data_IF_436568311431
#
_entry.id   IF_436568311431
#
_cell.length_a   1.000
_cell.length_b   1.000
_cell.length_c   1.000
_cell.angle_alpha   90.00
_cell.angle_beta   90.00
_cell.angle_gamma   90.00
#
_symmetry.space_group_name_H-M   'P 1'
#
loop_
_entity.id
_entity.type
_entity.pdbx_description
1 polymer ?
#
# COMPACT_ATOMS: atom_id res chain seq x y z
N UNK A 1 23.77 13.74 17.21
CA UNK A 1 22.42 13.54 17.36
C UNK A 1 21.96 12.52 16.33
N UNK A 2 21.25 11.45 16.13
CA UNK A 2 20.90 10.26 15.61
C UNK A 2 19.76 11.35 14.74
N UNK A 3 20.14 11.31 13.50
CA UNK A 3 18.85 11.44 12.50
C UNK A 3 17.39 11.03 12.53
N UNK A 4 16.48 11.04 12.52
CA UNK A 4 15.20 10.05 12.90
C UNK A 4 14.75 10.46 11.78
N UNK A 5 14.16 9.35 10.85
CA UNK A 5 13.43 9.30 9.75
C UNK A 5 12.23 9.26 10.23
N UNK A 6 11.24 10.29 9.97
CA UNK A 6 9.84 10.12 9.97
C UNK A 6 8.85 9.57 9.19
N UNK A 7 8.62 8.22 9.35
CA UNK A 7 7.53 7.59 8.55
C UNK A 7 6.08 8.27 8.92
N UNK A 8 4.70 7.82 8.03
CA UNK A 8 3.58 7.80 7.94
C UNK A 8 3.26 6.96 8.47
N UNK A 9 2.55 7.40 9.91
CA UNK A 9 2.13 6.27 10.70
C UNK A 9 1.08 5.22 10.51
N UNK A 10 0.34 5.10 9.19
CA UNK A 10 -0.45 4.22 8.78
C UNK A 10 -0.23 3.52 7.62
N UNK A 11 0.90 4.16 6.87
CA UNK A 11 1.24 3.26 5.41
C UNK A 11 2.44 3.09 5.69
N UNK A 12 3.54 3.67 6.36
CA UNK A 12 4.43 2.93 6.70
C UNK A 12 5.56 3.90 5.72
N UNK A 13 5.14 4.61 5.12
CA UNK A 13 5.75 4.96 3.71
C UNK A 13 6.50 6.25 3.76
N UNK A 14 7.77 6.56 3.46
CA UNK A 14 8.19 8.15 3.29
C UNK A 14 7.92 8.65 1.82
N UNK A 15 7.91 9.96 1.91
CA UNK A 15 7.76 10.50 0.79
C UNK A 15 8.98 10.63 0.15
N UNK A 16 10.33 10.61 0.98
CA UNK A 16 11.53 9.90 0.22
C UNK A 16 11.93 9.28 -0.29
N UNK A 17 10.68 8.36 -0.38
CA UNK A 17 10.74 6.95 -1.37
C UNK A 17 11.03 7.42 -3.19
N UNK A 18 10.29 8.17 -3.49
CA UNK A 18 10.41 8.95 -4.58
C UNK A 18 11.09 9.52 -5.10
N UNK A 19 11.64 10.79 -4.46
CA UNK A 19 12.88 11.52 -4.46
C UNK A 19 14.10 10.67 -4.74
N UNK A 20 14.42 9.97 -3.53
CA UNK A 20 15.26 8.41 -3.58
C UNK A 20 15.39 7.39 -4.71
N UNK A 21 14.04 7.22 -5.74
CA UNK A 21 13.84 6.62 -6.60
C UNK A 21 14.19 7.58 -7.68
N UNK A 22 13.94 9.07 -8.03
CA UNK A 22 14.42 9.73 -8.58
C UNK A 22 15.79 9.72 -8.84
N UNK A 23 16.67 9.85 -7.26
CA UNK A 23 18.01 9.84 -7.28
C UNK A 23 18.83 8.49 -7.97
N UNK A 24 18.31 7.34 -8.20
CA UNK A 24 18.57 6.04 -8.63
C UNK A 24 19.35 6.84 -9.58
N UNK A 25 20.50 6.75 -9.34
CA UNK A 25 21.65 6.77 -10.42
C UNK A 25 22.59 5.67 -10.31
N UNK A 26 23.29 5.73 -11.11
CA UNK A 26 24.40 4.74 -11.44
C UNK A 26 25.15 4.70 -10.03
N UNK A 27 25.66 6.10 -9.52
CA UNK A 27 25.95 6.30 -8.28
C UNK A 27 25.49 5.17 -7.07
N UNK A 28 24.00 5.14 -6.84
CA UNK A 28 23.63 4.31 -5.79
C UNK A 28 23.40 3.13 -6.15
N UNK A 29 23.39 2.84 -7.54
CA UNK A 29 23.82 1.27 -7.62
C UNK A 29 24.66 0.72 -7.44
N UNK A 30 26.21 1.48 -7.39
CA UNK A 30 27.57 1.19 -7.13
C UNK A 30 27.50 0.88 -5.73
N UNK A 31 26.49 1.95 -4.92
CA UNK A 31 26.98 1.81 -3.26
C UNK A 31 26.43 0.51 -2.67
N UNK A 32 25.31 0.39 -2.90
CA UNK A 32 24.29 -0.86 -2.54
C UNK A 32 25.05 -2.28 -3.25
N UNK A 33 25.66 -2.50 -4.38
CA UNK A 33 26.13 -3.56 -4.44
C UNK A 33 27.07 -4.04 -3.78
N UNK A 34 27.89 -3.34 -2.70
CA UNK A 34 29.06 -3.61 -1.52
C UNK A 34 27.86 -4.31 -0.01
N UNK A 35 26.57 -3.71 0.11
CA UNK A 35 26.14 -4.35 1.40
C UNK A 35 25.41 -5.61 1.16
N UNK A 36 25.00 -5.84 0.23
CA UNK A 36 24.26 -7.00 0.46
C UNK A 36 25.21 -8.28 -0.18
N UNK A 37 26.24 -8.04 -0.05
CA UNK A 37 27.01 -9.33 -0.30
C UNK A 37 28.24 -9.85 0.53
N UNK A 38 27.95 -8.95 1.78
CA UNK A 38 28.82 -9.71 3.15
C UNK A 38 28.52 -10.95 2.97
N UNK A 39 27.21 -11.55 2.64
CA UNK A 39 26.95 -13.38 3.09
C UNK A 39 27.73 -13.77 2.00
N UNK A 40 28.29 -13.03 1.00
CA UNK A 40 28.94 -14.13 -0.68
C UNK A 40 30.69 -13.89 -0.06
N UNK A 41 30.75 -13.52 0.57
CA UNK A 41 32.17 -13.46 1.44
C UNK A 41 32.99 -14.59 1.29
N UNK A 42 31.68 -16.09 1.73
CA UNK A 42 32.50 -17.67 1.74
C UNK A 42 32.99 -17.96 0.80
N UNK A 43 32.60 -17.74 -0.48
CA UNK A 43 32.74 -18.30 -1.80
C UNK A 43 33.77 -17.74 -2.62
N UNK A 44 34.29 -16.40 -2.20
CA UNK A 44 35.30 -15.34 -2.98
C UNK A 44 36.82 -15.70 -3.10
N UNK A 45 37.04 -17.52 -3.29
CA UNK A 45 38.17 -18.29 -3.31
C UNK A 45 38.51 -18.49 -4.85
N UNK A 46 37.67 -17.96 -5.36
CA UNK A 46 37.91 -18.93 -7.40
C UNK A 46 37.12 -17.83 -8.73
N UNK A 47 36.57 -16.57 -8.51
CA UNK A 47 36.86 -15.78 -9.75
C UNK A 47 37.92 -15.00 -9.98
N UNK A 48 38.75 -14.88 -10.80
CA UNK A 48 39.33 -14.24 -11.75
C UNK A 48 38.86 -13.56 -12.61
N UNK A 49 37.48 -13.88 -12.69
CA UNK A 49 36.69 -12.81 -13.92
C UNK A 49 36.26 -11.66 -13.36
N UNK A 50 37.25 -10.74 -14.10
CA UNK A 50 36.96 -9.51 -14.20
C UNK A 50 35.13 -8.80 -14.91
N UNK A 51 34.23 -9.35 -14.84
CA UNK A 51 33.26 -9.31 -15.40
C UNK A 51 33.09 -7.36 -15.69
N UNK A 52 33.56 -6.81 -16.39
CA UNK A 52 32.73 -5.28 -16.78
C UNK A 52 31.94 -4.60 -16.25
N UNK A 53 30.97 -5.28 -15.55
CA UNK A 53 29.17 -5.54 -15.67
C UNK A 53 29.47 -3.97 -14.68
N UNK A 54 30.03 -3.23 -14.36
CA UNK A 54 29.93 -1.82 -13.94
C UNK A 54 29.20 -1.11 -14.95
N UNK A 55 27.93 -1.89 -15.77
CA UNK A 55 27.50 -1.56 -16.66
C UNK A 55 26.41 -0.43 -16.38
N UNK A 56 26.23 0.68 -16.48
CA UNK A 56 25.43 1.96 -16.51
C UNK A 56 24.12 0.72 -16.81
N UNK A 57 22.79 1.63 -15.85
CA UNK A 57 21.58 1.32 -16.27
C UNK A 57 21.47 1.81 -17.61
N UNK A 58 20.59 0.72 -18.09
CA UNK A 58 19.80 1.31 -19.77
C UNK A 58 18.81 2.11 -20.00
N UNK A 59 19.06 3.11 -21.26
CA UNK A 59 18.44 4.34 -21.19
C UNK A 59 16.62 4.14 -20.76
N UNK A 60 16.18 2.64 -21.23
CA UNK A 60 14.89 2.85 -21.00
C UNK A 60 14.91 2.34 -19.49
N UNK A 61 15.58 1.50 -18.81
CA UNK A 61 15.27 1.63 -17.47
C UNK A 61 15.47 2.84 -17.00
N UNK A 62 16.23 3.77 -17.14
CA UNK A 62 16.23 5.31 -16.50
C UNK A 62 15.36 5.40 -17.13
N UNK A 63 15.13 5.89 -18.17
CA UNK A 63 13.50 6.37 -18.60
C UNK A 63 12.00 5.83 -17.34
N UNK A 64 12.18 4.22 -17.67
CA UNK A 64 11.33 3.99 -16.90
C UNK A 64 11.24 4.26 -14.99
N UNK A 65 11.65 4.42 -14.76
CA UNK A 65 12.47 4.93 -13.43
C UNK A 65 12.11 6.60 -13.17
N UNK A 66 12.60 7.30 -13.79
CA UNK A 66 12.06 8.69 -13.84
C UNK A 66 10.77 8.63 -14.09
N UNK A 67 10.02 7.90 -14.60
CA UNK A 67 8.68 8.11 -15.01
C UNK A 67 7.67 7.37 -13.99
N UNK A 68 8.24 6.78 -13.29
CA UNK A 68 7.65 6.26 -12.20
C UNK A 68 7.98 7.32 -10.84
N UNK A 69 8.94 8.12 -10.68
CA UNK A 69 9.64 9.38 -9.99
C UNK A 69 8.24 10.06 -9.69
N UNK A 70 7.92 10.40 -11.09
CA UNK A 70 7.57 11.78 -11.77
C UNK A 70 5.56 11.58 -11.38
N UNK A 71 5.34 10.12 -12.21
CA UNK A 71 4.00 9.09 -11.80
C UNK A 71 3.54 9.71 -10.13
N UNK A 72 4.37 10.06 -9.21
CA UNK A 72 3.75 10.33 -7.39
C UNK A 72 3.38 11.24 -7.64
N UNK A 73 2.82 12.04 -8.27
CA UNK A 73 2.36 13.56 -7.75
C UNK A 73 1.25 12.91 -6.77
N UNK A 74 1.32 13.76 -5.61
CA UNK A 74 1.42 14.04 -4.16
C UNK A 74 1.53 12.68 -3.27
N UNK A 75 2.28 11.77 -3.30
CA UNK A 75 3.17 11.13 -2.08
C UNK A 75 3.37 11.56 -1.19
N UNK A 76 3.70 12.97 -1.56
CA UNK A 76 4.35 14.21 -0.82
C UNK A 76 3.32 14.78 0.15
N UNK A 77 1.77 14.70 -0.01
CA UNK A 77 0.48 15.05 0.05
C UNK A 77 0.43 14.09 1.62
N UNK A 78 0.53 14.66 2.39
CA UNK A 78 0.14 14.41 3.71
C UNK A 78 -0.62 14.93 4.88
N UNK A 79 -0.87 14.56 6.15
CA UNK A 79 -1.94 15.14 7.23
C UNK A 79 -0.90 14.72 8.09
N UNK A 80 -1.36 16.02 8.69
CA UNK A 80 -0.71 16.32 10.01
C UNK A 80 -1.85 16.43 11.16
N UNK A 81 -1.95 15.32 12.47
CA UNK A 81 -2.55 15.46 13.40
C UNK A 81 -2.16 15.62 14.74
N UNK A 82 -2.70 16.41 15.18
CA UNK A 82 -2.11 16.56 16.82
C UNK A 82 -2.81 18.26 17.38
N UNK A 83 -1.91 18.41 18.71
CA UNK A 83 -2.76 20.07 19.11
C UNK A 83 -1.64 21.02 18.70
N UNK A 84 -2.23 21.75 17.66
CA UNK A 84 -1.43 22.63 16.99
C UNK A 84 -1.40 24.02 17.69
N UNK A 85 -2.02 24.31 18.80
CA UNK A 85 -1.56 25.40 20.10
C UNK A 85 -0.66 25.44 20.83
N UNK A 86 0.00 23.93 20.84
CA UNK A 86 1.28 23.40 21.98
C UNK A 86 2.30 23.43 20.63
N UNK A 87 1.85 22.64 19.66
CA UNK A 87 2.92 22.45 18.56
C UNK A 87 4.65 23.83 18.49
N UNK A 88 4.36 24.65 18.45
CA UNK A 88 4.83 26.07 18.69
C UNK A 88 5.99 25.92 20.07
N UNK A 89 5.40 25.64 20.78
CA UNK A 89 5.60 25.85 22.36
C UNK A 89 6.86 24.72 22.55
N UNK A 90 6.87 23.40 21.34
CA UNK A 90 8.16 22.40 21.01
C UNK A 90 9.54 23.07 20.89
N UNK A 91 10.23 22.51 21.73
CA UNK A 91 11.56 22.44 21.54
C UNK A 91 12.63 21.67 20.41
N UNK A 92 12.52 22.19 19.40
CA UNK A 92 12.99 21.19 18.42
C UNK A 92 14.20 19.86 19.02
N UNK A 93 14.52 20.21 19.68
CA UNK A 93 15.12 18.47 20.97
C UNK A 93 14.44 18.33 21.98
N UNK A 94 12.75 18.33 22.00
CA UNK A 94 11.83 18.30 23.07
C UNK A 94 10.76 17.99 23.04
N UNK A 95 10.60 16.54 23.10
CA UNK A 95 8.76 15.98 23.39
C UNK A 95 8.18 16.25 24.57
N UNK A 96 7.07 16.26 24.66
CA UNK A 96 6.31 16.64 25.79
C UNK A 96 5.80 14.64 26.42
N UNK A 97 6.19 15.03 27.71
CA UNK A 97 6.05 13.70 28.61
C UNK A 97 4.27 13.21 28.32
N UNK A 98 4.50 11.92 28.04
CA UNK A 98 3.30 10.95 27.57
C UNK A 98 2.29 11.37 28.29
N UNK A 99 2.43 11.50 29.66
CA UNK A 99 1.25 11.66 30.93
C UNK A 99 0.79 12.94 30.71
N UNK A 100 1.44 14.20 30.25
CA UNK A 100 0.83 15.35 29.29
C UNK A 100 0.49 15.33 28.75
N UNK A 101 0.73 14.59 27.32
CA UNK A 101 0.01 14.53 26.22
C UNK A 101 -1.23 13.83 26.58
N UNK A 102 -1.43 12.69 27.16
CA UNK A 102 -2.56 11.89 26.84
C UNK A 102 -3.88 12.96 27.73
N UNK A 103 -3.62 14.07 28.95
CA UNK A 103 -4.66 14.67 29.02
C UNK A 103 -5.00 15.59 28.53
N UNK A 104 -4.49 15.99 26.88
CA UNK A 104 -5.13 16.77 26.08
C UNK A 104 -6.24 16.75 25.86
N UNK A 105 -7.56 17.15 25.22
CA UNK A 105 -8.53 16.94 25.78
C UNK A 105 -8.72 17.15 23.92
N UNK A 106 -9.46 15.89 23.31
CA UNK A 106 -10.12 15.50 22.05
C UNK A 106 -10.36 16.69 20.93
N UNK A 107 -10.99 17.52 21.81
CA UNK A 107 -11.42 18.68 20.97
C UNK A 107 -9.97 19.68 20.45
N UNK A 108 -8.82 19.75 21.29
CA UNK A 108 -7.31 20.55 20.77
C UNK A 108 -6.62 19.61 19.74
N UNK A 109 -7.01 18.07 19.70
CA UNK A 109 -6.68 17.33 18.35
C UNK A 109 -6.99 17.32 17.27
N UNK A 110 -6.70 18.13 16.39
CA UNK A 110 -7.07 19.22 15.28
C UNK A 110 -6.44 18.05 13.61
N UNK A 111 -6.77 17.90 12.66
CA UNK A 111 -6.34 17.19 11.60
C UNK A 111 -6.14 18.28 10.75
N UNK A 112 -4.60 18.66 10.27
CA UNK A 112 -4.19 19.17 9.10
C UNK A 112 -3.80 18.62 7.48
N UNK A 113 -5.22 18.90 6.73
CA UNK A 113 -4.79 17.56 5.58
C UNK A 113 -3.76 18.69 4.58
N UNK A 114 -3.57 18.18 3.29
CA UNK A 114 -3.10 18.80 2.47
C UNK A 114 -1.28 19.80 2.64
N UNK A 115 -1.03 19.51 3.82
CA UNK A 115 0.43 19.24 3.90
C UNK A 115 1.10 18.98 3.26
N UNK A 116 2.84 19.23 3.08
CA UNK A 116 3.62 18.80 2.35
C UNK A 116 4.99 18.60 3.09
N UNK A 117 5.74 17.33 2.95
CA UNK A 117 6.94 17.11 3.33
C UNK A 117 7.94 18.46 3.14
N UNK A 118 8.55 19.00 4.08
CA UNK A 118 8.97 20.38 4.31
C UNK A 118 10.48 20.27 3.90
N UNK A 119 10.88 21.45 3.78
CA UNK A 119 12.47 21.06 3.33
C UNK A 119 13.47 20.37 4.11
N UNK A 120 12.99 20.53 5.30
CA UNK A 120 13.81 19.63 6.36
C UNK A 120 13.14 18.64 6.81
N UNK A 121 12.49 17.68 6.36
CA UNK A 121 11.75 16.54 6.15
C UNK A 121 12.29 15.07 6.98
N UNK A 122 13.77 15.60 7.04
CA UNK A 122 14.76 14.42 7.70
C UNK A 122 14.32 14.45 9.00
N UNK A 123 14.41 15.76 9.59
CA UNK A 123 14.00 15.90 11.16
C UNK A 123 12.45 15.64 11.06
N UNK A 124 11.96 15.56 10.69
CA UNK A 124 9.94 15.37 10.98
C UNK A 124 9.30 16.74 10.19
N UNK A 125 10.01 17.60 9.51
CA UNK A 125 9.42 19.05 9.53
C UNK A 125 8.12 19.05 8.19
N UNK A 126 7.01 19.56 8.51
CA UNK A 126 6.02 19.58 7.83
C UNK A 126 5.31 20.76 7.07
N UNK A 127 5.20 21.29 6.22
CA UNK A 127 4.57 22.74 5.21
C UNK A 127 3.40 22.76 4.83
N UNK A 128 2.36 23.27 6.04
CA UNK A 128 1.17 23.87 6.26
C UNK A 128 0.46 24.15 4.95
N UNK A 129 -0.36 24.93 4.73
CA UNK A 129 -0.72 26.18 3.92
C UNK A 129 -0.46 27.10 4.37
N UNK A 130 0.14 28.35 3.82
CA UNK A 130 0.31 29.87 4.32
C UNK A 130 1.73 29.75 4.82
N UNK A 131 2.44 28.72 4.74
CA UNK A 131 4.20 28.86 4.79
C UNK A 131 4.58 28.80 6.26
N UNK A 132 3.73 27.97 6.96
CA UNK A 132 3.54 27.37 8.63
C UNK A 132 4.25 26.15 8.53
N UNK A 133 5.53 25.89 8.87
CA UNK A 133 5.98 24.73 8.84
C UNK A 133 5.83 24.26 10.57
N UNK A 134 5.80 23.07 10.45
CA UNK A 134 5.30 22.02 11.74
C UNK A 134 6.55 20.68 12.30
N UNK A 135 6.73 20.65 13.34
CA UNK A 135 8.16 19.83 13.68
C UNK A 135 7.10 18.45 13.74
N UNK A 136 6.84 16.98 13.43
CA UNK A 136 5.79 16.17 13.61
C UNK A 136 6.78 15.12 14.17
N UNK A 137 7.79 15.46 14.18
CA UNK A 137 9.14 14.47 14.92
C UNK A 137 8.75 14.53 16.52
N UNK A 138 8.83 13.54 16.90
CA UNK A 138 8.56 13.48 18.73
C UNK A 138 8.26 14.61 19.29
N UNK A 139 6.84 14.67 19.19
CA UNK A 139 5.94 15.90 19.48
C UNK A 139 4.25 15.55 19.87
N UNK A 140 3.42 16.59 20.10
CA UNK A 140 2.43 16.25 19.97
C UNK A 140 1.95 16.35 18.38
N UNK A 141 2.22 16.22 17.63
CA UNK A 141 2.11 16.14 16.21
C UNK A 141 2.42 14.93 15.87
N UNK A 142 1.59 13.75 15.10
CA UNK A 142 2.04 12.73 13.74
C UNK A 142 1.25 12.90 12.45
N UNK A 143 2.00 11.94 11.75
CA UNK A 143 1.57 12.27 10.11
C UNK A 143 1.59 11.48 9.79
N UNK A 144 0.96 11.09 8.83
CA UNK A 144 0.20 9.89 7.82
C UNK A 144 0.17 10.69 6.19
N UNK A 145 0.08 10.02 5.58
CA UNK A 145 -0.16 9.93 3.78
C UNK A 145 -2.11 10.46 3.83
N UNK A 146 -2.34 11.57 3.20
CA UNK A 146 -3.52 12.38 3.06
C UNK A 146 -4.66 10.82 2.96
N UNK A 147 -4.24 9.89 1.57
CA UNK A 147 -5.53 8.92 0.92
C UNK A 147 -5.48 7.86 2.40
N UNK A 148 -4.67 7.65 3.73
CA UNK A 148 -4.23 6.57 4.17
C UNK A 148 -5.47 6.66 5.28
N UNK A 149 -5.97 8.15 5.51
CA UNK A 149 -7.01 8.11 6.33
C UNK A 149 -8.39 7.56 6.21
N UNK A 150 -8.78 7.64 4.64
CA UNK A 150 -10.15 6.92 4.28
C UNK A 150 -10.00 5.66 4.44
N UNK A 151 -8.63 5.33 4.40
CA UNK A 151 -8.44 3.74 4.61
C UNK A 151 -8.69 2.97 5.37
N UNK A 152 -7.96 3.32 7.19
CA UNK A 152 -7.80 3.53 8.13
C UNK A 152 -9.87 3.75 8.56
N UNK A 153 -10.79 4.79 8.68
CA UNK A 153 -11.73 4.88 8.35
C UNK A 153 -12.34 3.46 8.06
N UNK A 154 -12.61 3.26 6.84
CA UNK A 154 -13.47 2.15 6.44
C UNK A 154 -12.95 0.95 7.08
N UNK A 155 -11.89 0.36 7.05
CA UNK A 155 -11.38 -0.53 7.65
C UNK A 155 -11.72 -0.74 9.05
N UNK A 156 -11.59 0.38 9.74
CA UNK A 156 -12.35 -0.11 11.34
C UNK A 156 -13.39 0.64 11.54
N UNK A 157 -14.32 0.86 10.47
CA UNK A 157 -15.53 1.15 10.42
C UNK A 157 -15.96 2.20 11.41
N UNK A 158 -14.85 3.56 11.10
CA UNK A 158 -14.63 4.35 11.89
C UNK A 158 -14.10 4.68 13.62
N UNK A 159 -14.03 3.19 14.06
CA UNK A 159 -13.47 2.98 15.33
C UNK A 159 -12.52 3.57 15.99
N UNK A 160 -10.97 3.93 14.64
CA UNK A 160 -10.62 4.71 15.34
C UNK A 160 -10.40 5.79 14.06
N UNK A 161 -10.75 7.07 14.85
CA UNK A 161 -10.73 8.24 14.32
C UNK A 161 -9.09 8.54 14.44
N UNK A 162 -9.05 9.89 13.72
CA UNK A 162 -7.26 11.08 13.90
C UNK A 162 -7.22 10.90 14.97
N UNK A 163 -8.26 11.41 16.11
CA UNK A 163 -8.31 11.49 17.56
C UNK A 163 -7.31 10.22 18.08
N UNK A 164 -8.36 9.59 17.97
CA UNK A 164 -7.74 8.17 18.47
C UNK A 164 -6.20 7.45 17.88
N UNK A 165 -6.11 8.12 16.67
CA UNK A 165 -5.00 6.95 16.31
C UNK A 165 -4.01 8.39 17.22
N UNK A 166 -4.29 9.43 16.79
CA UNK A 166 -3.32 10.36 17.39
C UNK A 166 -2.93 9.87 19.79
N UNK A 167 -4.18 9.46 19.68
CA UNK A 167 -3.84 9.20 21.17
C UNK A 167 -3.01 8.07 21.60
N UNK A 168 -3.38 6.82 20.53
CA UNK A 168 -2.38 5.76 20.67
C UNK A 168 -0.88 5.85 20.02
N UNK A 169 -0.33 7.03 19.94
CA UNK A 169 0.79 7.15 19.41
C UNK A 169 1.58 7.71 20.32
N UNK A 170 0.72 8.59 21.40
CA UNK A 170 1.20 9.38 22.33
C UNK A 170 1.47 8.36 23.55
N UNK A 171 0.60 7.17 23.66
CA UNK A 171 0.10 6.13 24.49
C UNK A 171 1.56 5.39 24.31
N UNK A 172 1.65 5.24 23.05
CA UNK A 172 2.93 4.32 22.89
C UNK A 172 4.27 5.03 23.03
N UNK A 173 4.35 6.11 23.32
CA UNK A 173 5.32 7.28 23.61
C UNK A 173 6.05 7.82 22.59
N UNK A 174 5.13 8.22 21.48
CA UNK A 174 5.76 9.41 20.37
C UNK A 174 5.46 10.75 20.66
N UNK A 175 4.94 10.91 22.14
CA UNK A 175 5.84 12.07 22.71
C UNK A 175 6.88 12.22 23.66
N UNK A 176 7.35 11.40 23.72
CA UNK A 176 8.62 11.34 24.60
C UNK A 176 9.84 11.00 23.66
N UNK A 177 11.27 11.85 24.06
CA UNK A 177 12.24 11.36 23.23
C UNK A 177 12.84 9.82 23.50
N UNK A 178 12.31 9.44 24.33
CA UNK A 178 12.38 7.91 25.11
C UNK A 178 11.73 6.83 23.89
N UNK A 179 10.75 7.40 22.96
CA UNK A 179 10.44 6.60 22.10
C UNK A 179 11.29 5.79 20.91
N UNK A 180 12.78 5.86 21.56
CA UNK A 180 14.24 5.28 21.01
C UNK A 180 13.98 4.11 19.79
N UNK A 181 13.84 4.28 18.77
CA UNK A 181 14.16 3.45 17.51
C UNK A 181 12.54 2.84 16.95
N UNK A 182 11.31 2.66 16.93
CA UNK A 182 10.03 2.43 16.49
C UNK A 182 9.89 3.32 15.49
N UNK A 183 10.04 3.13 14.08
CA UNK A 183 9.32 4.35 13.36
C UNK A 183 8.23 4.03 12.80
N UNK A 184 6.86 3.60 13.94
CA UNK A 184 5.99 3.24 13.93
C UNK A 184 5.29 3.26 15.29
N UNK A 185 4.13 2.72 15.06
CA UNK A 185 3.58 1.77 16.21
C UNK A 185 3.99 0.45 16.72
N UNK A 186 4.21 0.71 17.55
CA UNK A 186 4.22 -1.12 18.22
C UNK A 186 3.39 -2.19 18.43
N UNK A 187 3.78 -2.96 18.18
CA UNK A 187 2.66 -4.30 18.18
C UNK A 187 1.98 -3.92 16.71
N UNK A 188 2.58 -3.20 16.16
CA UNK A 188 1.52 -2.89 14.37
C UNK A 188 2.15 -3.66 13.36
N UNK A 189 1.88 -4.85 12.65
CA UNK A 189 2.45 -5.54 11.65
C UNK A 189 2.47 -4.72 10.50
N UNK A 190 3.26 -3.75 9.98
CA UNK A 190 2.90 -2.92 8.41
C UNK A 190 3.46 -3.78 7.09
N UNK A 191 3.23 -5.17 7.21
CA UNK A 191 3.52 -5.93 6.03
C UNK A 191 5.14 -6.12 5.36
N UNK A 192 5.41 -6.12 4.18
CA UNK A 192 6.33 -6.44 3.85
C UNK A 192 7.33 -5.27 3.94
N UNK A 193 6.81 -3.75 4.21
CA UNK A 193 7.65 -2.91 4.65
C UNK A 193 8.31 -2.76 5.80
N UNK A 194 7.40 -3.28 7.02
CA UNK A 194 8.45 -3.71 8.29
C UNK A 194 9.69 -4.06 8.50
N UNK A 195 10.54 -4.38 7.48
CA UNK A 195 12.32 -4.69 7.44
C UNK A 195 12.35 -3.71 6.49
N UNK A 196 11.92 -3.09 5.90
CA UNK A 196 12.26 -1.61 5.22
C UNK A 196 11.88 -0.64 5.18
N UNK A 197 11.18 -0.24 6.86
CA UNK A 197 11.49 0.75 8.02
C UNK A 197 12.89 1.40 8.11
N UNK A 198 14.05 1.19 7.32
CA UNK A 198 15.14 1.44 7.87
C UNK A 198 15.29 3.06 7.67
N UNK A 199 16.10 3.57 8.18
CA UNK A 199 16.07 5.26 7.96
C UNK A 199 15.98 5.96 6.76
N UNK A 200 16.93 4.92 5.69
CA UNK A 200 17.04 5.14 4.10
C UNK A 200 16.31 4.08 3.18
N UNK A 201 15.61 3.64 3.21
CA UNK A 201 14.72 2.85 2.48
C UNK A 201 15.17 2.91 0.87
N UNK A 202 15.36 1.36 0.72
CA UNK A 202 16.14 1.00 -0.75
C UNK A 202 14.14 1.57 -1.86
N UNK A 203 14.56 2.43 -3.04
CA UNK A 203 13.36 2.73 -3.65
C UNK A 203 12.71 1.30 -4.21
N UNK A 204 14.01 0.68 -4.69
CA UNK A 204 13.64 -0.58 -5.38
C UNK A 204 14.33 -1.92 -4.38
N UNK A 205 13.56 -2.28 -3.18
CA UNK A 205 13.47 -2.72 -1.60
C UNK A 205 13.98 -4.60 -2.29
N UNK A 206 13.18 -5.10 -3.43
CA UNK A 206 13.36 -6.00 -3.64
C UNK A 206 13.88 -6.73 -4.69
N UNK A 207 14.55 -5.68 -5.59
CA UNK A 207 15.02 -5.94 -6.56
C UNK A 207 16.97 -5.26 -6.40
N UNK A 208 18.09 -6.29 -6.36
CA UNK A 208 19.32 -6.12 -6.53
C UNK A 208 19.52 -5.64 -7.87
N UNK A 209 20.62 -4.40 -7.59
CA UNK A 209 20.49 -3.70 -8.53
C UNK A 209 20.83 -4.01 -10.72
N UNK A 210 21.94 -5.16 -10.41
CA UNK A 210 21.82 -6.27 -11.83
C UNK A 210 20.42 -6.82 -12.13
N UNK A 211 19.13 -6.99 -11.15
CA UNK A 211 17.97 -7.45 -11.50
C UNK A 211 17.52 -6.22 -12.42
N UNK A 212 17.44 -4.96 -11.74
CA UNK A 212 17.05 -3.41 -12.64
C UNK A 212 17.60 -3.82 -13.83
N UNK A 213 19.41 -3.90 -14.08
CA UNK A 213 19.56 -4.02 -15.42
C UNK A 213 19.15 -4.68 -16.12
N UNK A 214 18.64 -5.70 -15.76
CA UNK A 214 18.01 -6.79 -16.62
C UNK A 214 16.94 -6.56 -17.27
N UNK A 215 15.95 -5.75 -16.44
CA UNK A 215 14.25 -5.07 -16.97
C UNK A 215 14.65 -4.56 -18.63
N UNK A 216 16.33 -3.63 -18.25
CA UNK A 216 16.49 -3.17 -20.21
C UNK A 216 16.12 -4.46 -20.79
N UNK A 217 16.43 -5.31 -21.14
CA UNK A 217 16.14 -6.96 -22.05
C UNK A 217 14.29 -7.26 -22.22
N UNK A 218 13.64 -6.06 -21.64
CA UNK A 218 11.94 -5.76 -22.15
C UNK A 218 11.38 -5.14 -23.19
N UNK A 219 13.01 -4.23 -23.46
CA UNK A 219 12.80 -3.48 -24.78
C UNK A 219 11.75 -2.11 -24.61
N UNK A 220 10.69 -2.23 -23.54
CA UNK A 220 9.93 -1.44 -24.19
C UNK A 220 9.45 -0.68 -22.09
N UNK A 221 9.19 0.26 -21.73
CA UNK A 221 8.91 1.48 -21.18
C UNK A 221 8.52 0.80 -19.84
N UNK A 222 7.03 0.40 -20.54
CA UNK A 222 5.87 0.53 -19.27
C UNK A 222 6.20 -1.49 -18.97
N UNK A 223 6.51 -2.43 -19.77
CA UNK A 223 7.12 -3.64 -19.14
C UNK A 223 7.87 -3.29 -18.12
N UNK A 224 9.09 -2.45 -17.92
CA UNK A 224 9.75 -2.48 -17.34
C UNK A 224 9.27 -1.62 -15.80
N UNK A 225 8.74 -0.61 -16.02
CA UNK A 225 7.58 0.23 -14.70
C UNK A 225 6.80 -1.16 -14.02
N UNK A 226 6.39 -1.77 -14.76
CA UNK A 226 5.36 -3.16 -14.45
C UNK A 226 6.44 -4.13 -13.78
N UNK A 227 7.51 -4.38 -14.28
CA UNK A 227 8.51 -5.21 -13.57
C UNK A 227 9.09 -4.95 -12.30
N UNK A 228 9.19 -3.51 -12.07
CA UNK A 228 9.64 -2.24 -10.91
C UNK A 228 8.55 -2.66 -9.97
N UNK A 229 7.58 -2.02 -10.37
CA UNK A 229 6.32 -2.05 -9.30
C UNK A 229 6.09 -3.09 -8.99
N UNK A 230 5.51 -4.41 -10.04
CA UNK A 230 5.37 -5.74 -8.66
C UNK A 230 6.49 -6.62 -8.61
N UNK A 231 7.43 -6.57 -9.10
CA UNK A 231 8.72 -7.48 -8.59
C UNK A 231 9.76 -6.61 -7.21
N UNK A 232 10.24 -5.42 -7.97
CA UNK A 232 10.83 -4.39 -7.39
C UNK A 232 10.52 -4.04 -6.27
N UNK A 233 9.49 -4.35 -5.78
CA UNK A 233 8.25 -3.96 -3.98
C UNK A 233 8.31 -2.49 -4.13
N UNK A 234 8.05 -1.92 -5.59
CA UNK A 234 7.93 -0.59 -5.59
C UNK A 234 6.73 -0.01 -5.51
N UNK A 235 5.26 -1.20 -5.70
CA UNK A 235 4.19 -1.31 -5.35
C UNK A 235 3.71 -0.43 -3.97
N UNK A 236 4.35 -0.87 -2.99
CA UNK A 236 4.68 0.08 -1.52
C UNK A 236 4.66 1.49 -1.31
N UNK A 237 5.03 1.57 -2.08
CA UNK A 237 5.54 3.23 -2.25
C UNK A 237 4.12 3.80 -3.09
N UNK A 238 4.04 3.14 -4.45
CA UNK A 238 2.49 3.85 -4.69
C UNK A 238 1.26 4.20 -4.03
N UNK A 239 0.60 5.19 -4.48
CA UNK A 239 -0.74 5.46 -4.02
C UNK A 239 -1.93 4.67 -3.78
N UNK A 240 -2.57 4.73 -2.64
CA UNK A 240 -3.40 3.71 -2.63
C UNK A 240 -4.80 3.83 -3.04
N UNK A 241 -5.02 4.62 -3.82
CA UNK A 241 -6.31 5.32 -3.64
C UNK A 241 -6.81 5.37 -5.53
N UNK A 242 -5.58 4.73 -6.26
CA UNK A 242 -5.68 4.64 -7.81
C UNK A 242 -6.72 3.17 -8.01
N UNK A 243 -7.90 3.14 -8.33
CA UNK A 243 -8.61 1.81 -8.81
C UNK A 243 -8.23 1.90 -10.19
N UNK A 244 -8.59 0.64 -10.24
CA UNK A 244 -8.23 0.67 -11.95
C UNK A 244 -9.58 0.79 -13.02
N UNK A 245 -10.50 2.29 -12.57
CA UNK A 245 -11.79 1.99 -13.00
C UNK A 245 -11.50 2.91 -14.64
N UNK A 246 -10.64 3.00 -15.26
CA UNK A 246 -10.25 3.50 -16.89
C UNK A 246 -11.22 2.80 -17.46
N UNK A 247 -11.58 3.51 -18.42
CA UNK A 247 -12.46 2.38 -19.87
C UNK A 247 -12.02 1.19 -20.15
N UNK A 248 -12.83 0.48 -20.19
CA UNK A 248 -12.63 -0.65 -21.24
C UNK A 248 -11.97 -0.54 -22.54
N UNK A 249 -11.10 -0.56 -22.91
CA UNK A 249 -10.34 0.26 -24.52
C UNK A 249 -10.77 -1.54 -24.57
N UNK A 250 -11.25 -1.68 -26.01
CA UNK A 250 -11.79 -2.49 -26.59
C UNK A 250 -10.99 -3.82 -26.71
N UNK A 251 -9.82 -3.61 -26.78
CA UNK A 251 -8.74 -4.84 -26.38
C UNK A 251 -8.75 -5.80 -24.97
N UNK A 252 -9.52 -6.63 -25.37
CA UNK A 252 -9.35 -7.54 -24.85
C UNK A 252 -10.07 -8.01 -23.46
N UNK A 253 -11.28 -7.64 -24.35
CA UNK A 253 -12.36 -8.50 -23.42
C UNK A 253 -12.52 -10.06 -23.65
N UNK A 254 -12.23 -11.40 -23.01
CA UNK A 254 -12.40 -12.60 -23.35
C UNK A 254 -13.91 -12.65 -23.60
N UNK A 255 -13.73 -13.06 -25.23
CA UNK A 255 -15.26 -13.75 -25.39
C UNK A 255 -15.73 -14.48 -24.47
N UNK A 256 -16.77 -14.58 -23.71
CA UNK A 256 -17.13 -15.41 -22.76
C UNK A 256 -18.31 -15.84 -23.80
N UNK A 257 -18.02 -17.15 -24.78
CA UNK A 257 -18.80 -17.51 -25.75
C UNK A 257 -19.74 -18.11 -25.24
N UNK A 258 -21.01 -17.50 -25.59
CA UNK A 258 -21.96 -18.05 -24.70
C UNK A 258 -22.32 -19.33 -25.00
N UNK A 259 -22.45 -20.24 -23.59
CA UNK A 259 -22.27 -21.55 -23.37
C UNK A 259 -23.37 -21.91 -24.01
N UNK A 260 -24.18 -22.77 -25.21
CA UNK A 260 -25.04 -23.81 -25.18
C UNK A 260 -25.44 -24.32 -23.71
N UNK A 261 -26.15 -23.67 -22.58
CA UNK A 261 -26.58 -24.76 -21.79
C UNK A 261 -26.19 -26.02 -22.35
N UNK A 262 -25.39 -26.95 -21.32
CA UNK A 262 -25.51 -28.43 -21.70
C UNK A 262 -26.25 -28.72 -20.94
N UNK A 263 -27.13 -29.97 -21.69
CA UNK A 263 -28.65 -30.34 -20.91
C UNK A 263 -27.95 -31.26 -19.90
N UNK A 264 -28.64 -30.83 -18.96
CA UNK A 264 -28.57 -31.46 -17.35
C UNK A 264 -27.98 -33.36 -17.51
N UNK A 265 -26.76 -33.20 -17.23
CA UNK A 265 -25.93 -34.54 -17.30
C UNK A 265 -26.65 -35.28 -16.07
N UNK A 266 -27.57 -35.93 -16.60
CA UNK A 266 -28.17 -37.20 -15.61
C UNK A 266 -27.16 -37.87 -14.14
N UNK A 267 -25.64 -37.50 -14.74
CA UNK A 267 -24.69 -37.90 -13.62
C UNK A 267 -23.84 -36.64 -13.32
N UNK A 268 -24.95 -35.50 -12.82
CA UNK A 268 -24.31 -34.20 -12.58
C UNK A 268 -24.01 -34.52 -10.52
N UNK A 269 -22.69 -33.94 -10.28
CA UNK A 269 -22.37 -34.56 -8.86
C UNK A 269 -23.42 -33.49 -7.63
N UNK A 270 -23.54 -33.94 -6.63
CA UNK A 270 -24.26 -33.16 -5.76
C UNK A 270 -24.05 -31.45 -5.63
N UNK A 271 -22.57 -31.10 -6.11
CA UNK A 271 -22.38 -30.12 -6.22
C UNK A 271 -23.22 -29.19 -6.75
N UNK A 272 -22.77 -29.85 -7.86
CA UNK A 272 -23.72 -29.28 -9.17
C UNK A 272 -24.98 -29.04 -9.28
N UNK A 273 -25.51 -29.87 -8.33
CA UNK A 273 -27.02 -29.70 -8.34
C UNK A 273 -27.66 -28.70 -7.18
N UNK A 274 -26.47 -28.17 -6.38
CA UNK A 274 -26.83 -26.89 -5.61
C UNK A 274 -27.79 -25.79 -6.10
N UNK A 275 -28.62 -25.37 -5.76
CA UNK A 275 -28.97 -23.53 -6.22
C UNK A 275 -27.79 -22.85 -6.46
N UNK A 276 -27.86 -22.03 -7.24
CA UNK A 276 -26.97 -20.90 -7.73
C UNK A 276 -26.75 -20.33 -6.57
N UNK A 277 -27.23 -19.43 -5.95
CA UNK A 277 -27.27 -18.84 -4.71
C UNK A 277 -26.84 -19.78 -3.24
N UNK A 278 -26.56 -20.71 -2.82
CA UNK A 278 -25.83 -21.50 -2.36
C UNK A 278 -24.30 -22.01 -2.73
N UNK A 279 -24.30 -21.96 -4.27
CA UNK A 279 -23.16 -22.35 -4.68
C UNK A 279 -21.80 -21.16 -4.21
N UNK A 280 -22.79 -19.87 -4.79
CA UNK A 280 -22.15 -18.00 -4.27
C UNK A 280 -21.92 -17.91 -2.81
N UNK A 281 -22.89 -18.72 -1.96
CA UNK A 281 -22.38 -18.95 -0.76
C UNK A 281 -21.06 -19.59 0.05
N UNK A 282 -21.21 -20.78 -1.11
CA UNK A 282 -19.79 -21.63 -0.69
C UNK A 282 -18.72 -20.73 -0.59
N UNK A 283 -18.59 -20.22 -2.13
CA UNK A 283 -17.47 -19.91 -3.29
C UNK A 283 -16.83 -18.77 -1.85
N UNK A 284 -18.25 -18.21 -1.50
CA UNK A 284 -17.46 -16.91 -0.76
C UNK A 284 -16.75 -16.73 0.62
N UNK A 285 -16.55 -18.47 0.84
CA UNK A 285 -15.68 -18.83 2.09
C UNK A 285 -14.11 -19.14 1.38
N UNK A 286 -14.04 -18.76 0.53
CA UNK A 286 -12.99 -18.92 0.18
C UNK A 286 -11.76 -18.00 -0.70
N UNK A 287 -11.02 -18.08 -0.94
CA UNK A 287 -10.05 -17.43 -1.26
C UNK A 287 -10.22 -17.28 -3.04
N UNK A 288 -10.36 -16.13 -3.92
CA UNK A 288 -10.65 -16.06 -5.62
C UNK A 288 -9.89 -17.41 -6.17
N UNK A 289 -8.74 -18.18 -5.79
CA UNK A 289 -8.26 -19.35 -6.39
C UNK A 289 -8.83 -20.48 -6.07
N UNK A 290 -9.52 -20.83 -5.22
CA UNK A 290 -10.17 -22.00 -4.91
C UNK A 290 -11.82 -21.57 -5.73
N UNK A 291 -11.81 -20.59 -5.88
CA UNK A 291 -13.48 -20.13 -6.95
C UNK A 291 -13.23 -20.67 -8.12
N UNK A 292 -11.68 -20.37 -8.33
CA UNK A 292 -11.54 -20.30 -10.06
C UNK A 292 -10.63 -21.50 -10.38
N UNK A 293 -10.34 -22.92 -9.31
CA UNK A 293 -10.31 -23.67 -9.05
C UNK A 293 -11.16 -24.29 -8.95
N UNK A 294 -12.50 -24.48 -8.21
CA UNK A 294 -13.73 -24.78 -8.50
C UNK A 294 -14.55 -24.87 -9.89
N UNK A 295 -14.66 -24.12 -10.80
CA UNK A 295 -14.79 -23.56 -11.67
C UNK A 295 -14.10 -24.31 -12.82
N UNK A 296 -13.03 -24.84 -12.80
CA UNK A 296 -12.05 -25.29 -13.61
C UNK A 296 -12.09 -27.16 -13.56
N UNK A 297 -13.15 -27.27 -12.46
CA UNK A 297 -13.67 -28.70 -12.03
C UNK A 297 -13.95 -29.36 -13.10
N UNK A 298 -14.92 -28.57 -13.95
CA UNK A 298 -15.82 -29.29 -14.76
C UNK A 298 -16.13 -28.39 -15.80
N UNK A 299 -16.89 -28.34 -17.25
CA UNK A 299 -17.63 -27.66 -17.87
C UNK A 299 -18.86 -27.30 -17.05
N UNK A 300 -19.75 -27.96 -16.39
CA UNK A 300 -20.83 -27.77 -15.86
C UNK A 300 -20.54 -26.21 -14.98
N UNK A 301 -19.75 -26.64 -13.75
CA UNK A 301 -19.41 -25.93 -13.20
C UNK A 301 -19.12 -24.41 -13.48
N UNK A 302 -18.11 -24.78 -14.44
CA UNK A 302 -17.74 -23.29 -15.10
C UNK A 302 -19.06 -22.77 -15.94
N UNK A 303 -20.00 -23.57 -16.66
CA UNK A 303 -21.40 -22.90 -17.08
C UNK A 303 -21.99 -22.34 -16.00
N UNK A 304 -22.07 -22.91 -14.48
CA UNK A 304 -22.96 -22.36 -13.55
C UNK A 304 -22.47 -21.00 -12.89
N UNK A 305 -21.40 -21.15 -12.25
CA UNK A 305 -20.50 -19.93 -12.02
C UNK A 305 -20.28 -18.40 -12.98
N UNK A 306 -19.90 -18.65 -14.37
CA UNK A 306 -19.11 -18.07 -15.05
C UNK A 306 -20.36 -18.16 -16.42
N UNK A 307 -21.25 -18.86 -16.40
CA UNK A 307 -22.18 -19.03 -17.88
C UNK A 307 -22.61 -17.87 -18.16
N UNK A 308 -22.81 -16.52 -17.51
CA UNK A 308 -23.40 -15.45 -17.92
C UNK A 308 -22.74 -14.39 -17.34
N UNK A 309 -23.06 -13.50 -18.33
CA UNK A 309 -21.55 -12.11 -17.67
C UNK A 309 -22.41 -11.45 -16.27
N UNK A 310 -23.51 -11.35 -16.33
CA UNK A 310 -24.56 -10.97 -14.86
C UNK A 310 -23.98 -12.09 -14.18
N UNK A 311 -24.26 -13.00 -13.66
CA UNK A 311 -23.67 -14.47 -12.46
C UNK A 311 -22.15 -13.81 -12.16
N UNK A 312 -21.10 -13.97 -13.46
CA UNK A 312 -19.91 -13.25 -13.31
C UNK A 312 -19.62 -12.11 -12.55
N UNK A 313 -20.19 -11.04 -12.83
CA UNK A 313 -20.79 -9.98 -12.42
C UNK A 313 -21.29 -9.65 -10.77
N UNK A 314 -22.03 -10.06 -10.40
CA UNK A 314 -22.62 -10.60 -9.51
C UNK A 314 -21.98 -11.15 -8.31
N UNK A 315 -21.31 -12.58 -8.83
CA UNK A 315 -20.30 -13.30 -7.65
C UNK A 315 -19.00 -12.41 -7.65
N UNK A 316 -18.48 -11.63 -8.44
CA UNK A 316 -17.19 -10.72 -8.56
C UNK A 316 -18.05 -9.04 -7.54
N UNK A 317 -18.93 -8.87 -7.81
CA UNK A 317 -19.28 -7.79 -6.30
C UNK A 317 -19.54 -8.16 -5.27
N UNK A 318 -19.85 -9.24 -5.13
CA UNK A 318 -20.17 -10.35 -4.04
C UNK A 318 -19.02 -10.68 -3.05
N UNK A 319 -18.17 -10.75 -3.96
CA UNK A 319 -16.73 -11.70 -3.47
C UNK A 319 -15.47 -10.40 -3.29
N UNK A 320 -15.82 -9.40 -3.63
CA UNK A 320 -15.26 -7.89 -3.28
C UNK A 320 -15.77 -7.72 -1.84
N UNK A 321 -16.97 -7.60 -1.66
CA UNK A 321 -17.61 -6.56 -0.53
C UNK A 321 -17.13 -7.96 0.47
N UNK A 322 -17.22 -8.81 0.36
CA UNK A 322 -16.82 -10.08 1.18
C UNK A 322 -15.57 -10.19 1.73
N UNK A 323 -14.49 -10.32 1.02
CA UNK A 323 -13.42 -10.95 1.05
C UNK A 323 -12.00 -9.89 0.46
N UNK A 324 -12.55 -9.24 0.39
CA UNK A 324 -11.48 -7.90 -0.47
C UNK A 324 -12.73 -6.52 -0.56
N UNK A 325 -12.67 -5.80 0.92
CA UNK A 325 -13.26 -4.74 1.17
C UNK A 325 -12.68 -4.00 0.81
N UNK A 326 -10.99 -3.66 0.73
CA UNK A 326 -10.11 -2.60 -0.06
C UNK A 326 -10.45 -2.82 -1.38
N UNK A 327 -10.86 -3.45 -1.86
CA UNK A 327 -11.16 -3.22 -3.59
C UNK A 327 -12.23 -2.40 -3.61
N UNK A 328 -13.19 -2.24 -2.82
CA UNK A 328 -14.41 -1.18 -2.92
C UNK A 328 -13.86 0.14 -3.27
N UNK A 329 -14.50 0.97 -4.73
CA UNK A 329 -13.95 2.43 -4.27
C UNK A 329 -14.90 3.23 -3.52
N UNK A 330 -14.30 4.35 -2.44
CA UNK A 330 -14.38 5.38 -2.15
C UNK A 330 -15.56 6.47 -2.68
N UNK A 331 -17.04 6.75 -2.44
CA UNK A 331 -17.59 7.46 -2.79
C UNK A 331 -17.55 8.95 -2.81
N UNK A 332 -16.79 9.49 -1.41
CA UNK A 332 -15.99 10.88 -1.69
C UNK A 332 -14.88 10.97 -0.34
N UNK A 333 -14.13 11.86 -0.24
CA UNK A 333 -13.26 12.35 0.83
C UNK A 333 -13.91 12.15 2.05
N UNK A 334 -14.84 12.57 2.14
CA UNK A 334 -15.89 12.94 3.60
C UNK A 334 -16.92 12.20 3.86
N UNK A 335 -17.46 10.76 3.32
CA UNK A 335 -18.95 10.40 3.34
C UNK A 335 -18.39 9.12 3.06
N UNK A 336 -17.72 8.15 3.30
CA UNK A 336 -17.78 6.52 2.72
C UNK A 336 -18.92 5.81 2.89
N UNK A 337 -19.76 5.91 1.93
CA UNK A 337 -20.52 4.96 1.18
C UNK A 337 -19.91 4.16 0.33
N UNK A 338 -21.06 2.82 0.20
CA UNK A 338 -19.94 2.02 -1.06
C UNK A 338 -20.63 1.86 -2.13
N UNK A 339 -19.40 2.49 -2.91
CA UNK A 339 -20.17 2.77 -4.30
C UNK A 339 -19.78 1.42 -5.52
N UNK A 340 -19.76 0.26 -4.77
CA UNK A 340 -20.09 -0.90 -5.78
C UNK A 340 -20.91 -0.65 -6.96
N UNK A 341 -21.87 -0.57 -6.68
CA UNK A 341 -22.70 -0.48 -8.23
C UNK A 341 -22.84 0.62 -9.21
N UNK A 342 -21.70 1.45 -9.00
CA UNK A 342 -21.10 2.31 -10.31
C UNK A 342 -19.80 1.44 -11.13
N UNK A 343 -19.38 0.17 -10.39
CA UNK A 343 -18.68 -0.42 -11.41
C UNK A 343 -19.32 -1.32 -12.45
N UNK A 344 -19.14 -0.59 -13.78
CA UNK A 344 -19.14 -1.66 -14.58
C UNK A 344 -18.20 -2.60 -14.66
N UNK A 345 -18.76 -3.86 -15.34
CA UNK A 345 -18.01 -5.16 -15.49
C UNK A 345 -17.45 -5.88 -14.36
N UNK A 346 -17.69 -5.62 -12.87
CA UNK A 346 -17.00 -6.14 -12.05
C UNK A 346 -16.36 -7.03 -12.40
N UNK A 347 -16.89 -8.22 -12.94
CA UNK A 347 -15.55 -9.34 -13.42
C UNK A 347 -14.30 -9.02 -13.60
N UNK A 348 -14.28 -8.06 -14.63
CA UNK A 348 -13.07 -7.37 -15.12
C UNK A 348 -12.46 -6.58 -14.47
N UNK A 349 -12.87 -5.34 -13.79
CA UNK A 349 -12.62 -5.17 -12.44
C UNK A 349 -11.83 -5.57 -11.67
N UNK A 350 -12.41 -7.20 -10.70
CA UNK A 350 -11.85 -7.86 -10.25
C UNK A 350 -10.41 -8.20 -10.32
N UNK A 351 -10.29 -8.20 -11.56
CA UNK A 351 -8.74 -9.01 -12.25
C UNK A 351 -8.20 -8.12 -12.54
N UNK A 352 -8.38 -6.97 -12.90
CA UNK A 352 -7.82 -5.64 -12.60
C UNK A 352 -6.74 -4.91 -11.50
N UNK A 353 -8.38 -5.40 -10.27
CA UNK A 353 -7.86 -5.18 -9.28
C UNK A 353 -6.31 -6.12 -8.55
N UNK A 354 -6.61 -7.35 -8.83
CA UNK A 354 -5.42 -8.35 -8.56
C UNK A 354 -4.44 -8.36 -9.10
N UNK A 355 -3.79 -7.47 -10.52
CA UNK A 355 -3.28 -7.57 -10.70
C UNK A 355 -2.49 -5.89 -10.67
N UNK A 356 -3.16 -4.69 -9.89
CA UNK A 356 -2.58 -3.23 -10.14
C UNK A 356 -2.04 -3.32 -8.46
N UNK A 357 -0.51 -3.04 -8.84
CA UNK A 357 0.40 -2.20 -7.58
C UNK A 357 -0.47 -1.11 -6.29
N UNK A 358 -1.19 -0.59 -6.57
CA UNK A 358 -1.82 0.14 -5.83
C UNK A 358 -3.12 -0.64 -4.54
N UNK A 359 -3.60 -1.59 -5.63
CA UNK A 359 -4.57 -2.49 -4.99
C UNK A 359 -4.25 -3.18 -3.95
N UNK A 360 -2.98 -3.45 -4.38
CA UNK A 360 -1.65 -4.35 -3.54
C UNK A 360 -1.37 -3.35 -2.24
N UNK A 361 -0.97 -2.28 -2.43
CA UNK A 361 -0.61 -1.16 -1.20
C UNK A 361 -1.72 -1.01 -0.29
N UNK A 362 -2.86 -0.91 -1.02
CA UNK A 362 -4.57 -0.77 -0.37
C UNK A 362 -4.50 -1.73 0.48
N UNK A 363 -4.49 -3.31 0.17
CA UNK A 363 -4.97 -4.17 0.73
C UNK A 363 -3.77 -4.28 1.70
N UNK A 364 -2.33 -3.74 1.89
CA UNK A 364 -1.63 -4.10 3.08
C UNK A 364 -2.09 -2.64 4.28
N UNK A 365 -2.01 -0.82 3.53
CA UNK A 365 -2.94 -0.47 4.55
C UNK A 365 -3.68 -0.51 4.99
N UNK A 366 -4.68 -1.34 4.64
CA UNK A 366 -6.41 -2.05 5.33
C UNK A 366 -5.97 -2.80 6.65
N UNK A 367 -4.70 -4.12 6.18
CA UNK A 367 -4.91 -4.66 7.08
C UNK A 367 -3.64 -4.45 8.47
N UNK A 368 -2.96 -3.54 7.83
CA UNK A 368 -2.36 -2.21 9.14
C UNK A 368 -3.71 -1.42 10.29
N UNK A 369 -4.25 -0.72 9.29
CA UNK A 369 -5.42 -0.26 9.98
C UNK A 369 -6.01 -1.52 10.92
N UNK A 370 -6.46 -2.13 10.76
CA UNK A 370 -7.05 -3.13 11.29
C UNK A 370 -6.07 -3.74 12.79
N UNK A 371 -5.03 -3.89 12.03
CA UNK A 371 -4.15 -4.38 13.40
C UNK A 371 -4.03 -2.93 14.12
N UNK A 372 -3.91 -1.68 13.28
CA UNK A 372 -3.86 -0.41 14.57
C UNK A 372 -5.58 -0.36 15.72
N UNK A 373 -5.99 -0.81 15.06
CA UNK A 373 -7.65 -1.22 15.90
C UNK A 373 -7.24 -2.43 16.87
N UNK A 374 -6.95 -3.18 16.84
CA UNK A 374 -6.56 -3.80 17.56
C UNK A 374 -5.54 -3.69 19.02
N UNK A 375 -4.53 -3.36 18.65
CA UNK A 375 -4.03 -2.37 19.10
C UNK A 375 -3.82 -1.18 20.40
N UNK A 376 -4.62 -0.33 19.68
CA UNK A 376 -5.72 0.60 20.71
C UNK A 376 -6.60 -0.28 21.72
N UNK A 377 -7.46 -1.23 21.13
CA UNK A 377 -8.29 -1.67 22.05
C UNK A 377 -7.53 -2.18 22.73
N UNK A 378 -6.36 -3.05 23.06
CA UNK A 378 -5.71 -3.91 23.58
C UNK A 378 -5.34 -2.80 25.10
N UNK A 379 -4.49 -1.30 23.86
CA UNK A 379 -4.22 -0.45 24.81
C UNK A 379 -4.95 0.62 25.94
N UNK A 380 -6.35 0.11 25.67
CA UNK A 380 -7.71 0.57 26.16
C UNK A 380 -7.98 2.06 25.93
N UNK A 381 -7.22 2.28 24.48
CA UNK A 381 -7.06 4.12 24.07
C UNK A 381 -8.51 4.02 22.75
#
# INVERSE_FOLDING_TARGET
MGKVTVFCIISGCTPESADNLSAYTEYYADSYEYEQDEDEEADKLNRDEVDDSRGKLGPLTLQAIRELAEEEEDINDVTAIGDFVKAPQQDPGGGIPKAEALEIPDSAITVLRHCKAGGDWEFGSVDGLGNSSYLVSFGVLIMVQDFALPILHLATRGRVTPQRLWRLAMHQGHSDLSGGGSSGLDDVDYGEINDEREQFPLPIPNMKCREVKELEKFGDVQKIKDGIAQRGGYWMWMRADRFPLGNIGEGSIPSFASPNVPPTSANASAVEKLPLELLHMIVLLGPLTSLLSLASTSRSMRSILFGSEDNCNTLAIAWITHNAPWFVPPTSDMESQDEMHKIQHAWTYLQRCCTSPSMRNRARIWKVAERIEDVAVQSGV
#
